data_IF_779557522150
#
_entry.id   IF_779557522150
#
_cell.length_a   1.000
_cell.length_b   1.000
_cell.length_c   1.000
_cell.angle_alpha   90.00
_cell.angle_beta   90.00
_cell.angle_gamma   90.00
#
_symmetry.space_group_name_H-M   'P 1'
#
loop_
_entity.id
_entity.type
_entity.pdbx_description
1 polymer ?
#
# COMPACT_ATOMS: atom_id res chain seq x y z
N UNK A 1 8.39 19.67 -16.67
CA UNK A 1 6.72 19.10 -16.70
C UNK A 1 6.46 18.02 -16.64
N UNK A 2 6.47 17.34 -15.10
CA UNK A 2 5.84 16.18 -14.76
C UNK A 2 5.83 16.68 -13.16
N UNK A 3 4.73 16.21 -13.31
CA UNK A 3 4.58 16.50 -11.37
C UNK A 3 3.31 16.77 -11.36
N UNK A 4 2.05 16.39 -12.86
CA UNK A 4 0.26 17.25 -12.06
C UNK A 4 -0.43 15.41 -11.46
N UNK A 5 0.07 14.24 -12.56
CA UNK A 5 -1.00 12.81 -12.58
C UNK A 5 -0.22 11.87 -11.00
N UNK A 6 0.90 12.51 -10.39
CA UNK A 6 1.14 11.25 -9.19
C UNK A 6 -0.16 11.53 -8.04
N UNK A 7 -0.72 12.90 -8.25
CA UNK A 7 -1.72 13.12 -6.28
C UNK A 7 -2.67 13.27 -6.83
N UNK A 8 -3.87 12.67 -8.19
CA UNK A 8 -5.06 12.23 -8.68
C UNK A 8 -5.21 10.76 -8.36
N UNK A 9 -4.59 9.89 -8.78
CA UNK A 9 -5.10 8.69 -8.32
C UNK A 9 -4.79 7.95 -6.71
N UNK A 10 -3.56 8.43 -6.21
CA UNK A 10 -3.27 8.39 -4.78
C UNK A 10 -4.28 8.83 -3.92
N UNK A 11 -5.26 10.10 -4.65
CA UNK A 11 -6.14 10.48 -3.46
C UNK A 11 -7.45 9.56 -4.33
N UNK A 12 -7.53 8.75 -5.27
CA UNK A 12 -8.81 8.54 -5.73
C UNK A 12 -9.17 7.30 -4.83
N UNK A 13 -8.19 6.00 -4.47
CA UNK A 13 -8.42 5.57 -3.47
C UNK A 13 -8.17 5.75 -2.13
N UNK A 14 -7.97 7.07 -2.16
CA UNK A 14 -7.91 7.70 -0.32
C UNK A 14 -6.75 6.76 0.58
N UNK A 15 -5.78 6.48 0.17
CA UNK A 15 -5.17 6.11 0.76
C UNK A 15 -3.95 7.29 1.45
N UNK A 16 -4.20 6.92 3.32
CA UNK A 16 -3.41 7.55 4.56
C UNK A 16 -1.62 7.35 4.01
N UNK A 17 -1.01 8.04 4.36
CA UNK A 17 0.20 8.06 4.03
C UNK A 17 0.98 7.26 4.75
N UNK A 18 0.50 6.26 6.16
CA UNK A 18 0.82 4.95 6.15
C UNK A 18 0.45 3.91 5.74
N UNK A 19 -0.51 3.97 5.33
CA UNK A 19 -1.12 2.96 4.28
C UNK A 19 -0.04 2.93 2.54
N UNK A 20 0.25 3.77 2.69
CA UNK A 20 1.11 3.86 1.05
C UNK A 20 2.38 3.38 1.23
N UNK A 21 3.23 3.90 2.43
CA UNK A 21 4.14 2.79 3.09
C UNK A 21 4.42 1.81 3.17
N UNK A 22 2.84 1.61 3.68
CA UNK A 22 2.48 -0.01 3.90
C UNK A 22 2.62 -0.49 2.42
N UNK A 23 1.86 -0.23 1.49
CA UNK A 23 1.88 -0.64 0.54
C UNK A 23 2.90 -0.84 -0.51
N UNK A 24 3.82 -0.20 -0.34
CA UNK A 24 5.14 0.14 -0.80
C UNK A 24 5.97 -0.75 -0.38
N UNK A 25 5.55 -1.47 0.79
CA UNK A 25 6.68 -2.79 1.25
C UNK A 25 5.70 -4.11 0.94
N UNK A 26 4.50 -3.93 0.75
CA UNK A 26 3.73 -5.16 0.25
C UNK A 26 4.16 -5.55 -1.55
N UNK A 27 4.65 -4.27 -2.25
CA UNK A 27 4.61 -4.52 -3.54
C UNK A 27 6.67 -4.59 -4.04
N UNK A 28 7.33 -4.32 -2.62
CA UNK A 28 8.72 -4.88 -2.78
C UNK A 28 8.63 -6.71 -2.01
N UNK A 29 6.86 -7.11 -1.93
CA UNK A 29 7.20 -8.59 -1.23
C UNK A 29 7.16 -9.12 0.22
N UNK A 30 7.34 -7.59 1.26
CA UNK A 30 7.78 -8.02 2.36
C UNK A 30 6.13 -8.60 3.18
N UNK A 31 7.04 -9.34 3.72
CA UNK A 31 5.57 -10.17 5.22
C UNK A 31 5.06 -8.95 5.52
N UNK A 32 3.88 -9.45 6.60
CA UNK A 32 3.18 -8.23 7.44
C UNK A 32 4.48 -8.01 8.66
N UNK A 33 5.22 -9.36 9.02
CA UNK A 33 6.58 -9.14 9.88
C UNK A 33 7.23 -8.42 9.52
N UNK A 34 7.94 -8.67 8.51
CA UNK A 34 9.16 -7.76 8.11
C UNK A 34 8.82 -6.14 7.98
N UNK A 35 7.19 -5.95 7.22
CA UNK A 35 6.81 -4.45 7.21
C UNK A 35 6.33 -4.05 8.88
N UNK A 36 6.26 -4.77 9.79
CA UNK A 36 6.06 -4.39 10.90
C UNK A 36 7.36 -4.04 12.01
N UNK A 37 8.12 -4.40 11.32
CA UNK A 37 9.90 -4.46 11.79
C UNK A 37 10.13 -3.27 10.74
N UNK A 38 10.10 -2.91 9.70
CA UNK A 38 11.01 -1.76 9.27
C UNK A 38 9.98 -0.70 9.64
N UNK A 39 8.60 -1.04 9.68
CA UNK A 39 7.78 0.32 10.37
C UNK A 39 7.72 0.56 11.61
N UNK A 40 8.59 -0.26 12.83
CA UNK A 40 8.06 0.08 14.20
C UNK A 40 6.76 0.14 14.71
N UNK A 41 6.19 -1.50 13.77
CA UNK A 41 4.41 -1.33 14.63
C UNK A 41 4.40 -3.26 14.99
N UNK A 42 3.07 -3.17 15.28
CA UNK A 42 3.15 -4.73 15.50
C UNK A 42 2.78 -5.36 14.52
N UNK A 43 2.72 -6.54 14.12
CA UNK A 43 2.58 -7.59 13.11
C UNK A 43 1.15 -7.41 13.08
N UNK A 44 0.20 -7.45 14.15
CA UNK A 44 -1.21 -7.29 14.23
C UNK A 44 -1.44 -5.86 13.42
N UNK A 45 -1.16 -5.21 13.60
CA UNK A 45 -1.22 -3.71 12.84
C UNK A 45 -1.19 -3.62 11.47
N UNK A 46 0.62 -4.28 10.80
CA UNK A 46 0.61 -4.38 9.63
C UNK A 46 -0.67 -4.83 9.18
N UNK A 47 -1.48 -6.01 9.62
CA UNK A 47 -1.86 -6.91 8.76
C UNK A 47 -2.99 -6.42 8.49
N UNK A 48 -3.39 -5.35 9.39
CA UNK A 48 -4.68 -4.43 9.66
C UNK A 48 -4.49 -3.41 8.14
N UNK A 49 -3.20 -2.74 8.31
CA UNK A 49 -3.16 -1.71 7.37
C UNK A 49 -3.24 -2.34 5.71
N UNK A 50 -2.48 -3.73 5.52
CA UNK A 50 -2.96 -4.21 4.45
C UNK A 50 -4.23 -4.92 4.27
N UNK A 51 -4.95 -5.14 5.14
CA UNK A 51 -6.80 -5.29 4.90
C UNK A 51 -7.40 -4.28 4.79
N UNK A 52 -6.92 -2.79 5.09
CA UNK A 52 -7.48 -1.56 4.54
C UNK A 52 -7.01 -0.88 2.97
N UNK A 53 -6.02 -1.36 2.91
CA UNK A 53 -4.96 -1.07 1.74
C UNK A 53 -6.05 -2.29 0.73
N UNK A 54 -6.24 -3.62 1.05
CA UNK A 54 -6.81 -4.03 -0.06
C UNK A 54 -8.15 -3.64 -0.75
N UNK A 55 -9.12 -3.36 0.99
CA UNK A 55 -10.51 -3.00 0.53
C UNK A 55 -10.58 -2.07 -0.14
N UNK A 56 -9.67 -0.96 0.45
CA UNK A 56 -9.58 0.52 -0.75
C UNK A 56 -9.51 0.21 -1.93
N UNK A 57 -8.51 -0.60 -2.82
CA UNK A 57 -7.94 -0.80 -3.63
C UNK A 57 -9.14 -1.47 -4.39
N UNK A 58 -10.23 -1.92 -3.72
CA UNK A 58 -11.15 -3.32 -4.27
C UNK A 58 -9.98 -4.69 -4.79
N UNK A 59 -9.65 -5.06 -3.97
CA UNK A 59 -8.20 -6.39 -4.05
C UNK A 59 -8.86 -6.88 -3.71
N UNK A 60 -8.48 -8.68 -4.06
CA UNK A 60 -8.44 -9.59 -2.71
C UNK A 60 -7.43 -9.93 -2.05
N UNK A 61 -6.06 -9.91 -2.98
CA UNK A 61 -4.69 -10.11 -2.59
C UNK A 61 -3.57 -9.22 -2.85
N UNK A 62 -2.63 -9.67 -1.48
CA UNK A 62 -1.69 -8.37 -1.54
C UNK A 62 -0.72 -8.71 -2.66
N UNK A 63 -0.59 -9.99 -3.94
CA UNK A 63 -0.29 -9.94 -4.98
C UNK A 63 -1.16 -8.82 -6.24
N UNK A 64 -2.20 -9.03 -5.75
CA UNK A 64 -3.45 -8.30 -6.66
C UNK A 64 -3.17 -6.70 -6.34
N UNK A 65 -2.58 -6.39 -4.91
CA UNK A 65 -2.41 -4.88 -4.34
C UNK A 65 -1.41 -4.14 -5.11
N UNK A 66 -0.01 -5.17 -5.04
CA UNK A 66 1.45 -4.97 -5.65
C UNK A 66 1.41 -4.60 -7.12
N UNK A 67 0.43 -5.41 -7.92
CA UNK A 67 0.25 -4.92 -9.61
C UNK A 67 -0.46 -4.30 -9.48
N UNK A 68 -1.37 -3.84 -8.49
CA UNK A 68 -2.48 -2.15 -8.58
C UNK A 68 -1.55 -1.19 -8.41
N UNK A 69 -0.69 -0.86 -7.30
CA UNK A 69 0.29 -0.30 -7.19
C UNK A 69 1.17 0.48 -8.27
N UNK A 70 1.58 -0.56 -8.81
CA UNK A 70 2.39 -0.22 -10.12
C UNK A 70 1.35 0.41 -11.55
N UNK A 71 0.37 -0.29 -11.67
CA UNK A 71 -0.01 0.14 -12.57
C UNK A 71 -0.75 1.32 -12.47
N UNK A 72 -1.29 1.79 -11.00
CA UNK A 72 -1.92 3.39 -10.99
C UNK A 72 -1.20 4.25 -10.09
N UNK A 73 0.55 4.04 -10.81
CA UNK A 73 1.26 4.68 -10.44
C UNK A 73 1.93 5.37 -8.68
N UNK A 74 1.13 4.19 -7.69
CA UNK A 74 0.65 4.45 -6.41
C UNK A 74 2.50 4.31 -5.68
N UNK A 75 3.56 3.84 -6.32
CA UNK A 75 4.47 3.67 -5.93
C UNK A 75 5.61 3.70 -6.97
#
# INVERSE_FOLDING_TARGET
MQGETESAEEREFGLTPRERDVLRLVADGRTDRQIAEELFISVKTAGAHVSNILAKLGVRSRVQAATAAHRHELI
#
